data_IF_375599264024
#
_entry.id   IF_375599264024
#
_cell.length_a   1.000
_cell.length_b   1.000
_cell.length_c   1.000
_cell.angle_alpha   90.00
_cell.angle_beta   90.00
_cell.angle_gamma   90.00
#
_symmetry.space_group_name_H-M   'P 1'
#
loop_
_entity.id
_entity.type
_entity.pdbx_description
1 polymer ?
#
# COMPACT_ATOMS: atom_id res chain seq x y z
N UNK A 1 6.38 6.20 22.07
CA UNK A 1 6.81 6.89 20.89
C UNK A 1 8.32 6.79 19.74
N UNK A 2 9.29 6.84 20.18
CA UNK A 2 10.41 7.23 19.32
C UNK A 2 10.39 5.56 18.88
N UNK A 3 10.23 4.10 19.60
CA UNK A 3 10.45 2.86 19.36
C UNK A 3 8.91 2.90 18.89
N UNK A 4 8.00 3.35 18.84
CA UNK A 4 6.80 3.07 17.18
C UNK A 4 7.07 3.44 16.61
N UNK A 5 7.67 4.71 16.57
CA UNK A 5 8.05 5.78 15.17
C UNK A 5 9.02 4.54 14.49
N UNK A 6 10.16 4.17 15.04
CA UNK A 6 10.95 2.83 14.49
C UNK A 6 10.39 1.57 13.89
N UNK A 7 9.57 1.34 14.64
CA UNK A 7 8.54 0.01 14.27
C UNK A 7 7.83 0.82 12.79
N UNK A 8 7.41 1.62 12.70
CA UNK A 8 6.29 2.29 11.74
C UNK A 8 7.20 2.34 10.45
N UNK A 9 8.50 3.06 10.53
CA UNK A 9 9.13 3.14 9.85
C UNK A 9 10.20 2.20 9.02
N UNK A 10 10.18 1.08 9.83
CA UNK A 10 10.84 -0.36 9.11
C UNK A 10 9.23 -1.03 8.45
N UNK A 11 8.33 -1.19 8.90
CA UNK A 11 6.98 -1.27 8.41
C UNK A 11 6.74 -0.94 6.97
N UNK A 12 7.06 0.59 7.15
CA UNK A 12 6.91 1.20 5.88
C UNK A 12 7.63 1.17 4.91
N UNK A 13 9.23 0.50 5.27
CA UNK A 13 9.89 -0.13 4.07
C UNK A 13 9.69 -1.42 3.31
N UNK A 14 9.52 -2.01 4.69
CA UNK A 14 8.73 -3.39 4.57
C UNK A 14 7.61 -3.20 3.18
N UNK A 15 6.64 -2.66 3.17
CA UNK A 15 5.78 -2.17 2.49
C UNK A 15 5.80 -1.99 1.02
N UNK A 16 6.64 -1.09 1.34
CA UNK A 16 7.54 -0.13 -0.14
C UNK A 16 8.28 -1.62 -0.72
N UNK A 17 8.99 -2.08 -0.17
CA UNK A 17 9.51 -3.56 -1.16
C UNK A 17 8.60 -4.28 -1.07
N UNK A 18 7.62 -4.61 -0.57
CA UNK A 18 6.87 -5.62 -1.33
C UNK A 18 6.04 -5.30 -2.85
N UNK A 19 5.46 -3.57 -2.41
CA UNK A 19 4.97 -2.87 -3.73
C UNK A 19 6.13 -2.91 -5.13
N UNK A 20 7.46 -3.14 -4.54
CA UNK A 20 8.18 -3.06 -5.72
C UNK A 20 8.33 -3.90 -6.19
N UNK A 21 8.30 -5.22 -6.10
CA UNK A 21 8.63 -6.89 -6.50
C UNK A 21 7.67 -6.98 -7.76
N UNK A 22 8.07 -7.71 -8.75
CA UNK A 22 7.64 -7.85 -10.03
C UNK A 22 6.43 -8.46 -10.21
N UNK A 23 6.06 -9.43 -8.82
CA UNK A 23 4.93 -10.45 -8.78
C UNK A 23 4.47 -9.61 -7.44
N UNK A 24 3.22 -9.23 -7.25
CA UNK A 24 3.50 -8.75 -5.99
C UNK A 24 2.31 -9.73 -4.71
N UNK A 25 3.08 -9.86 -3.67
CA UNK A 25 2.83 -10.92 -3.05
C UNK A 25 1.24 -10.14 -2.13
N UNK A 26 -0.17 -9.93 -2.64
CA UNK A 26 -1.48 -9.04 -2.07
C UNK A 26 -1.54 -9.58 -0.68
N UNK A 27 -1.42 -10.91 -0.34
CA UNK A 27 -1.27 -11.41 1.03
C UNK A 27 -0.96 -10.33 1.95
N UNK A 28 0.72 -10.38 1.68
CA UNK A 28 1.56 -9.86 2.45
C UNK A 28 1.75 -8.54 2.87
N UNK A 29 1.42 -7.64 1.84
CA UNK A 29 1.06 -6.19 1.33
C UNK A 29 -0.33 -5.95 2.72
N UNK A 30 -0.93 -7.00 2.67
CA UNK A 30 -2.18 -6.57 3.34
C UNK A 30 -2.32 -7.15 4.75
N UNK A 31 -1.02 -7.97 5.13
CA UNK A 31 -0.77 -7.98 6.15
C UNK A 31 -0.30 -7.13 6.74
N UNK A 32 0.58 -6.52 6.27
CA UNK A 32 1.64 -5.56 6.69
C UNK A 32 0.49 -3.86 6.78
N UNK A 33 -0.22 -4.07 5.93
CA UNK A 33 -0.99 -2.75 5.48
C UNK A 33 -1.67 -2.88 7.08
N UNK A 34 -2.40 -3.98 7.62
CA UNK A 34 -3.00 -3.98 8.46
C UNK A 34 -2.24 -3.70 9.76
N UNK A 35 -1.36 -4.12 9.77
CA UNK A 35 -0.26 -4.11 11.01
C UNK A 35 -0.25 -2.09 11.35
N UNK A 36 0.52 -2.18 10.40
CA UNK A 36 0.30 -0.21 10.31
C UNK A 36 -0.85 0.37 10.62
N UNK A 37 -2.29 -0.17 9.99
CA UNK A 37 -3.15 0.77 10.73
C UNK A 37 -3.22 0.71 11.74
N UNK A 38 -3.21 -0.65 12.48
CA UNK A 38 -3.46 -0.84 14.23
C UNK A 38 -2.31 -0.15 14.60
N UNK A 39 -0.69 0.25 14.54
CA UNK A 39 0.10 1.14 14.58
C UNK A 39 -0.13 2.47 14.61
N UNK A 40 -0.74 3.15 13.83
CA UNK A 40 -1.35 4.51 13.47
C UNK A 40 -2.97 4.64 14.67
N UNK A 41 -3.58 3.89 14.67
CA UNK A 41 -4.76 3.96 15.62
C UNK A 41 -4.05 4.10 16.56
N UNK A 42 -3.38 3.52 17.49
CA UNK A 42 -2.61 4.13 18.73
C UNK A 42 -2.08 5.01 18.89
N UNK A 43 -1.20 5.81 17.29
CA UNK A 43 -0.63 6.86 17.79
C UNK A 43 -1.26 8.19 17.58
N UNK A 44 -2.48 8.33 16.50
CA UNK A 44 -3.15 9.07 15.96
C UNK A 44 -4.13 9.98 17.21
N UNK A 45 -4.17 9.32 18.02
CA UNK A 45 -5.16 10.24 19.60
C UNK A 45 -3.85 10.82 20.14
N UNK A 46 -2.39 10.31 19.94
CA UNK A 46 -1.68 10.66 21.04
C UNK A 46 -1.19 12.39 20.58
N UNK A 47 -1.10 12.19 19.16
CA UNK A 47 -0.82 13.12 17.98
C UNK A 47 -1.73 14.22 18.15
N UNK A 48 -2.58 13.79 18.10
CA UNK A 48 -4.35 14.77 18.28
C UNK A 48 -4.11 15.77 19.08
N UNK A 49 -3.89 15.14 20.35
CA UNK A 49 -3.82 15.77 21.60
C UNK A 49 -2.85 16.57 21.87
N UNK A 50 -1.79 16.59 21.48
CA UNK A 50 0.00 17.57 21.29
C UNK A 50 0.35 18.13 19.80
N UNK A 51 0.37 19.22 20.27
CA UNK A 51 0.24 20.39 18.80
C UNK A 51 1.93 19.93 18.54
N UNK A 52 2.63 19.97 19.55
CA UNK A 52 4.75 20.05 19.66
C UNK A 52 4.12 18.68 18.62
N UNK A 53 3.61 17.59 19.12
CA UNK A 53 4.12 16.34 18.63
C UNK A 53 3.49 16.19 17.02
N UNK A 54 2.31 16.91 16.61
CA UNK A 54 1.67 17.14 14.91
C UNK A 54 3.14 18.16 14.58
N UNK A 55 4.05 18.68 15.04
CA UNK A 55 5.08 19.58 14.25
C UNK A 55 6.11 18.97 14.45
N UNK A 56 6.40 17.99 14.95
CA UNK A 56 7.64 16.63 14.74
C UNK A 56 7.94 16.11 14.05
N UNK A 57 9.20 16.21 13.33
CA UNK A 57 9.93 15.84 11.92
C UNK A 57 9.19 14.59 11.54
N UNK A 58 9.37 13.55 12.58
CA UNK A 58 9.38 12.28 12.31
C UNK A 58 7.89 11.78 12.62
N UNK A 59 7.21 12.67 12.73
CA UNK A 59 5.83 12.38 12.48
C UNK A 59 5.65 12.96 11.55
N UNK A 60 6.04 14.12 11.01
CA UNK A 60 5.75 14.42 9.53
C UNK A 60 6.40 13.66 8.54
N UNK A 61 7.41 13.09 8.42
CA UNK A 61 7.91 11.76 7.56
C UNK A 61 7.00 10.97 7.66
N UNK A 62 6.37 10.38 8.70
CA UNK A 62 5.31 9.54 8.63
C UNK A 62 4.14 9.66 7.56
N UNK A 63 3.80 10.42 7.82
CA UNK A 63 2.56 11.22 7.11
C UNK A 63 3.14 11.88 5.81
N UNK A 64 3.97 11.85 5.42
CA UNK A 64 4.67 11.75 3.85
C UNK A 64 4.90 10.56 3.28
N UNK A 65 5.51 9.37 3.98
CA UNK A 65 5.59 7.96 3.48
C UNK A 65 3.98 7.56 3.40
N UNK A 66 3.31 7.74 4.03
CA UNK A 66 1.56 7.43 4.52
C UNK A 66 1.23 8.03 2.70
N UNK A 67 1.18 9.05 2.31
CA UNK A 67 1.52 9.53 1.03
C UNK A 67 1.44 8.33 -0.30
N UNK A 68 3.14 8.61 0.08
CA UNK A 68 3.89 7.83 -0.96
C UNK A 68 3.05 6.61 -0.86
N UNK A 69 2.98 5.52 0.04
CA UNK A 69 2.55 4.22 0.08
C UNK A 69 1.40 4.46 -0.73
N UNK A 70 0.22 4.94 -0.51
CA UNK A 70 -0.88 5.08 -0.83
C UNK A 70 -1.06 5.08 -2.44
N UNK A 71 -0.29 6.15 -2.74
CA UNK A 71 -0.32 6.49 -4.05
C UNK A 71 0.75 5.30 -4.88
N UNK A 72 1.47 4.28 -4.63
CA UNK A 72 2.10 3.63 -4.62
C UNK A 72 1.46 2.25 -4.64
N UNK A 73 0.49 1.82 -4.08
CA UNK A 73 -1.00 1.10 -4.08
C UNK A 73 -1.89 1.19 -5.11
N UNK A 74 -2.15 2.48 -5.51
CA UNK A 74 -3.17 3.25 -6.04
C UNK A 74 -2.32 2.29 -7.56
N UNK A 75 -1.17 3.39 -7.50
CA UNK A 75 -0.63 2.60 -9.25
C UNK A 75 -0.71 1.44 -9.46
N UNK A 76 -0.17 0.80 -8.48
CA UNK A 76 0.11 -1.02 -8.85
C UNK A 76 -1.53 -1.43 -9.08
N UNK A 77 -2.31 -1.00 -8.13
CA UNK A 77 -3.52 -1.96 -8.66
C UNK A 77 -4.11 -1.32 -9.75
N UNK A 78 -3.78 -0.05 -10.52
CA UNK A 78 -4.35 0.49 -11.98
C UNK A 78 -3.76 -0.25 -12.94
N UNK A 79 -2.37 -0.71 -12.60
CA UNK A 79 -1.89 -1.27 -13.74
C UNK A 79 -2.17 -3.10 -13.78
N UNK A 80 -2.20 -3.71 -12.45
CA UNK A 80 -3.24 -4.77 -12.30
C UNK A 80 -4.97 -4.65 -13.26
N UNK A 81 -5.46 -3.76 -13.01
CA UNK A 81 -6.70 -3.46 -13.46
C UNK A 81 -6.61 -3.53 -15.10
N UNK A 82 -5.51 -2.77 -15.42
CA UNK A 82 -4.95 -2.55 -17.29
C UNK A 82 -4.74 -4.42 -17.64
N UNK A 83 -3.90 -4.95 -17.18
CA UNK A 83 -3.60 -6.28 -17.46
C UNK A 83 -4.83 -7.04 -17.56
N UNK A 84 -5.78 -7.21 -16.40
CA UNK A 84 -6.53 -7.93 -16.26
C UNK A 84 -8.01 -7.34 -17.30
N UNK A 85 -7.79 -6.21 -18.08
CA UNK A 85 -8.81 -6.22 -18.83
C UNK A 85 -8.32 -6.59 -20.07
N UNK A 86 -7.02 -6.77 -20.31
CA UNK A 86 -6.43 -6.89 -21.66
C UNK A 86 -6.65 -8.56 -21.75
N UNK A 87 -6.65 -9.41 -20.62
CA UNK A 87 -6.57 -10.65 -20.47
C UNK A 87 -8.40 -11.20 -20.66
N UNK A 88 -9.40 -10.33 -20.48
CA UNK A 88 -10.67 -10.48 -20.80
C UNK A 88 -11.23 -10.10 -21.80
N UNK A 89 -10.53 -9.28 -22.51
CA UNK A 89 -10.65 -8.86 -23.65
C UNK A 89 -10.11 -9.98 -24.85
N UNK A 90 -9.09 -10.49 -24.50
CA UNK A 90 -8.25 -11.97 -25.24
C UNK A 90 -9.16 -13.06 -24.85
N UNK A 91 -9.94 -13.35 -23.76
CA UNK A 91 -10.37 -14.52 -23.62
C UNK A 91 -12.04 -14.46 -24.80
N UNK A 92 -12.39 -13.13 -24.91
CA UNK A 92 -13.67 -12.63 -25.37
C UNK A 92 -13.29 -12.89 -27.13
N UNK A 93 -11.75 -12.33 -27.39
CA UNK A 93 -11.63 -12.82 -28.79
C UNK A 93 -11.07 -14.35 -29.44
N UNK A 94 -10.59 -15.43 -28.57
CA UNK A 94 -10.50 -16.89 -28.58
C UNK A 94 -12.21 -17.11 -28.36
N UNK A 95 -13.35 -17.04 -27.78
CA UNK A 95 -14.14 -17.62 -27.53
C UNK A 95 -15.26 -17.57 -28.71
N UNK A 96 -14.79 -15.81 -29.46
CA UNK A 96 -15.42 -15.96 -30.98
C UNK A 96 -15.14 -16.83 -32.00
N UNK A 97 -13.06 -17.08 -31.98
CA UNK A 97 -12.83 -17.85 -32.85
C UNK A 97 -13.04 -19.26 -32.31
N UNK A 98 -13.63 -20.00 -31.23
CA UNK A 98 -14.13 -21.35 -31.27
C UNK A 98 -15.23 -21.33 -31.95
N UNK A 99 -16.01 -20.66 -32.41
CA UNK A 99 -17.45 -20.86 -32.72
C UNK A 99 -16.51 -20.97 -34.57
N UNK A 100 -15.66 -21.39 -34.79
CA UNK A 100 -15.38 -21.89 -36.40
C UNK A 100 -14.31 -22.75 -35.97
N UNK A 101 -14.52 -23.14 -34.98
CA UNK A 101 -13.84 -25.07 -34.62
C UNK A 101 -14.56 -25.75 -34.24
#
# INVERSE_FOLDING_TARGET
>A
MESELASLRELDQLISQELEKVELNTEEILRLVDIREQMLQNLLPIVEGNTDLKQDAEWQAVVTRTKEIVELMQCETGQLGKQLHKLRYGQRSLQQYKKFT
#
